data_IF_290309789503
#
_entry.id   IF_290309789503
#
_cell.length_a   1.000
_cell.length_b   1.000
_cell.length_c   1.000
_cell.angle_alpha   90.00
_cell.angle_beta   90.00
_cell.angle_gamma   90.00
#
_symmetry.space_group_name_H-M   'P 1'
#
loop_
_entity.id
_entity.type
_entity.pdbx_description
1 polymer ?
#
# COMPACT_ATOMS: atom_id res chain seq x y z
N UNK A 1 -1.93 17.36 -4.96
CA UNK A 1 -3.46 17.67 -5.17
C UNK A 1 -3.81 18.86 -6.49
N UNK A 2 -3.07 19.97 -6.52
CA UNK A 2 -3.41 21.23 -7.27
C UNK A 2 -2.92 20.41 -8.52
N UNK A 3 -1.59 20.38 -8.88
CA UNK A 3 -0.97 19.61 -10.05
C UNK A 3 -1.73 18.35 -10.73
N UNK A 4 -2.50 17.26 -9.84
CA UNK A 4 -3.16 16.52 -10.25
C UNK A 4 -4.34 16.56 -11.00
N UNK A 5 -5.21 17.73 -10.64
CA UNK A 5 -6.28 18.90 -11.35
C UNK A 5 -5.91 19.26 -12.55
N UNK A 6 -4.24 20.14 -12.34
CA UNK A 6 -3.92 20.47 -13.66
C UNK A 6 -3.79 19.97 -14.45
N UNK A 7 -2.88 18.32 -14.57
CA UNK A 7 -3.00 17.52 -15.31
C UNK A 7 -4.18 16.31 -15.84
N UNK A 8 -5.19 16.55 -15.21
CA UNK A 8 -6.83 15.93 -15.48
C UNK A 8 -7.35 16.87 -16.28
N UNK A 9 -7.00 18.62 -16.18
CA UNK A 9 -7.48 19.62 -17.11
C UNK A 9 -6.97 19.57 -18.04
N UNK A 10 -5.49 19.29 -18.91
CA UNK A 10 -4.68 19.23 -19.79
C UNK A 10 -4.88 17.48 -20.44
N UNK A 11 -6.24 16.92 -20.10
CA UNK A 11 -6.33 15.50 -20.80
C UNK A 11 -5.28 14.56 -20.05
N UNK A 12 -4.64 14.43 -18.70
CA UNK A 12 -3.77 13.49 -18.47
C UNK A 12 -4.00 13.05 -17.38
N UNK A 13 -4.43 11.82 -16.81
CA UNK A 13 -4.69 11.33 -15.50
C UNK A 13 -6.35 11.80 -14.78
N UNK A 14 -7.02 11.24 -13.98
CA UNK A 14 -8.25 12.42 -13.31
C UNK A 14 -8.12 12.26 -11.71
N UNK A 15 -8.68 13.79 -11.19
CA UNK A 15 -9.14 13.81 -10.04
C UNK A 15 -10.61 13.70 -9.74
N UNK A 16 -11.02 12.49 -8.69
CA UNK A 16 -12.56 12.16 -8.42
C UNK A 16 -12.01 12.65 -6.85
N UNK A 17 -13.59 13.25 -6.36
CA UNK A 17 -13.74 13.62 -5.15
C UNK A 17 -15.20 13.02 -4.11
N UNK A 18 -15.25 12.64 -3.37
CA UNK A 18 -16.71 12.83 -2.82
C UNK A 18 -17.54 13.76 -2.53
N UNK A 19 -18.25 13.96 -1.93
CA UNK A 19 -19.22 15.00 -1.20
C UNK A 19 -18.32 15.74 0.16
N UNK A 20 -18.01 17.06 0.13
CA UNK A 20 -17.04 17.15 1.47
C UNK A 20 -15.76 16.84 1.62
N UNK A 21 -15.41 16.44 0.62
CA UNK A 21 -13.84 15.59 0.60
C UNK A 21 -13.84 14.08 1.45
N UNK A 22 -14.89 13.97 1.51
CA UNK A 22 -15.45 12.39 2.51
C UNK A 22 -13.80 11.37 1.83
N UNK A 23 -13.30 11.92 -0.12
CA UNK A 23 -12.48 10.84 -0.22
C UNK A 23 -12.25 11.26 -1.45
N UNK A 24 -10.40 11.55 -1.99
CA UNK A 24 -10.24 11.81 -2.82
C UNK A 24 -9.85 10.20 -3.65
N UNK A 25 -9.64 10.54 -5.27
CA UNK A 25 -9.04 9.50 -6.07
C UNK A 25 -8.29 10.36 -6.77
N UNK A 26 -6.85 9.96 -7.19
CA UNK A 26 -6.36 10.39 -8.15
C UNK A 26 -5.62 8.86 -9.50
N UNK A 27 -6.15 9.39 -10.16
CA UNK A 27 -5.80 8.42 -11.62
C UNK A 27 -4.74 8.99 -11.94
N UNK A 28 -3.75 7.67 -12.34
CA UNK A 28 -2.31 8.19 -12.98
C UNK A 28 -1.80 9.26 -12.80
N UNK A 29 -0.92 9.46 -11.20
CA UNK A 29 -0.71 10.60 -11.08
C UNK A 29 0.62 10.81 -11.53
N UNK A 30 1.00 12.42 -11.08
CA UNK A 30 2.53 12.68 -11.64
C UNK A 30 2.97 11.85 -11.05
N UNK A 31 4.47 10.58 -11.70
CA UNK A 31 5.18 10.29 -11.33
C UNK A 31 7.13 10.85 -10.78
N UNK A 32 6.61 12.04 -10.84
CA UNK A 32 8.30 12.99 -10.90
C UNK A 32 7.73 13.67 -9.32
N UNK A 33 6.68 13.55 -8.84
CA UNK A 33 6.55 14.27 -7.41
C UNK A 33 6.15 13.19 -6.39
N UNK A 34 6.77 13.24 -5.29
CA UNK A 34 6.07 12.00 -4.31
C UNK A 34 5.19 11.58 -4.06
N UNK A 35 4.58 10.24 -3.71
CA UNK A 35 3.16 9.70 -3.55
C UNK A 35 2.28 11.05 -2.81
N UNK A 36 1.05 11.31 -2.83
CA UNK A 36 0.39 11.82 -2.22
C UNK A 36 -0.05 11.57 -0.91
N UNK A 37 0.50 11.39 0.15
CA UNK A 37 -0.04 10.79 1.50
C UNK A 37 -0.46 11.81 2.42
N UNK A 38 -1.59 12.16 1.62
CA UNK A 38 -3.11 13.05 1.90
C UNK A 38 -3.99 11.94 2.62
N UNK A 39 -4.88 12.61 3.87
CA UNK A 39 -5.66 11.68 4.54
C UNK A 39 -7.10 11.71 3.29
N UNK A 40 -7.44 10.09 3.50
CA UNK A 40 -8.44 9.84 2.66
C UNK A 40 -8.38 9.69 1.21
N UNK A 41 -7.11 9.75 0.73
CA UNK A 41 -6.79 10.05 -0.74
C UNK A 41 -6.12 8.91 -1.18
N UNK A 42 -6.26 7.92 -2.50
CA UNK A 42 -5.88 6.99 -3.03
C UNK A 42 -5.36 7.58 -4.42
N UNK A 43 -3.99 7.12 -5.00
CA UNK A 43 -3.55 7.31 -6.08
C UNK A 43 -3.52 5.88 -6.66
N UNK A 44 -3.83 6.07 -7.77
CA UNK A 44 -4.12 4.73 -8.76
C UNK A 44 -3.17 4.83 -9.75
N UNK A 45 -1.95 4.11 -10.22
CA UNK A 45 -1.12 4.16 -11.30
C UNK A 45 -1.63 2.92 -12.12
N UNK A 46 -2.00 2.76 -13.30
CA UNK A 46 -2.20 1.87 -14.01
C UNK A 46 -0.92 1.09 -14.29
N UNK A 47 -1.06 -0.61 -14.48
CA UNK A 47 0.29 -0.80 -14.33
C UNK A 47 0.09 -2.17 -15.22
N UNK A 48 1.22 -2.78 -16.11
CA UNK A 48 0.67 -4.30 -17.15
C UNK A 48 0.40 -5.60 -16.51
N UNK A 49 1.83 -5.39 -15.48
CA UNK A 49 1.96 -6.50 -14.36
C UNK A 49 2.13 -6.24 -13.04
N UNK A 50 2.07 -7.71 -12.23
CA UNK A 50 2.48 -7.21 -10.99
C UNK A 50 4.26 -6.89 -10.73
N UNK A 51 5.00 -6.84 -11.65
CA UNK A 51 6.58 -6.77 -11.37
C UNK A 51 6.37 -5.01 -11.73
N UNK A 52 6.18 -4.53 -13.06
CA UNK A 52 5.90 -3.41 -12.96
C UNK A 52 5.53 -2.71 -11.98
N UNK A 53 4.25 -2.77 -10.83
CA UNK A 53 3.89 -2.79 -9.76
C UNK A 53 4.64 -2.25 -8.75
N UNK A 54 5.46 -3.92 -8.41
CA UNK A 54 6.61 -3.62 -7.79
C UNK A 54 7.42 -2.53 -7.48
N UNK A 55 8.37 -2.69 -8.94
CA UNK A 55 9.63 -1.91 -9.32
C UNK A 55 8.81 -0.17 -9.54
N UNK A 56 7.49 0.41 -9.96
CA UNK A 56 6.94 1.29 -9.31
C UNK A 56 7.15 1.79 -7.89
N UNK A 57 6.63 0.77 -6.84
CA UNK A 57 6.70 1.19 -5.66
C UNK A 57 8.06 0.82 -5.03
N UNK A 58 9.04 -0.08 -5.66
CA UNK A 58 10.64 0.38 -5.48
C UNK A 58 11.26 1.63 -5.63
N UNK A 59 10.78 2.09 -6.62
CA UNK A 59 11.20 3.63 -7.48
C UNK A 59 10.87 4.70 -5.94
N UNK A 60 9.66 4.55 -5.40
CA UNK A 60 9.32 5.49 -4.51
C UNK A 60 10.58 5.96 -3.32
N UNK A 61 11.27 4.69 -3.22
CA UNK A 61 12.16 4.68 -2.26
C UNK A 61 11.15 4.69 -0.58
N UNK A 62 10.12 4.41 -0.11
CA UNK A 62 9.18 4.54 0.48
C UNK A 62 8.95 3.51 1.47
N UNK A 63 9.03 3.35 2.83
CA UNK A 63 9.12 1.90 2.99
C UNK A 63 7.18 1.51 3.44
N UNK A 64 7.32 0.35 2.78
CA UNK A 64 5.90 -0.02 2.32
C UNK A 64 5.59 -1.09 3.50
N UNK A 65 4.55 -0.88 4.15
CA UNK A 65 3.90 -1.29 5.29
C UNK A 65 3.32 -2.79 5.11
N UNK A 66 2.44 -2.46 4.28
CA UNK A 66 1.16 -4.08 4.02
C UNK A 66 1.13 -3.53 1.66
N UNK A 67 1.29 -5.24 1.79
CA UNK A 67 0.93 -5.16 -0.04
C UNK A 67 -0.74 -5.39 0.21
N UNK A 68 -1.93 -5.23 -0.63
CA UNK A 68 -3.07 -5.66 -0.35
C UNK A 68 -3.20 -5.78 -2.17
N UNK A 69 -3.93 -7.52 -2.47
CA UNK A 69 -3.91 -8.17 -3.80
C UNK A 69 -5.53 -8.35 -3.62
N UNK A 70 -5.83 -8.15 -5.02
CA UNK A 70 -7.75 -8.71 -5.86
C UNK A 70 -7.02 -9.05 -6.87
N UNK A 71 -7.61 -10.43 -7.35
CA UNK A 71 -7.73 -11.52 -6.20
C UNK A 71 -6.88 -12.34 -6.15
N UNK A 72 -6.77 -12.35 -4.78
CA UNK A 72 -5.88 -13.43 -4.25
C UNK A 72 -5.68 -14.77 -4.56
N UNK A 73 -4.76 -14.76 -6.43
CA UNK A 73 -5.48 -16.39 -6.39
C UNK A 73 -4.26 -17.18 -6.18
N UNK A 74 -4.05 -18.18 -5.77
CA UNK A 74 -3.62 -19.28 -5.39
C UNK A 74 -1.83 -19.14 -6.00
N UNK A 75 -1.78 -19.58 -7.54
CA UNK A 75 -0.97 -19.80 -8.32
C UNK A 75 0.02 -18.68 -8.42
N UNK A 76 -0.73 -17.04 -7.93
CA UNK A 76 0.43 -16.15 -8.03
C UNK A 76 0.65 -15.54 -6.91
N UNK A 77 0.29 -16.67 -5.85
CA UNK A 77 0.45 -16.08 -4.46
C UNK A 77 2.38 -16.26 -4.25
N UNK A 78 2.99 -17.14 -4.85
CA UNK A 78 4.29 -17.12 -4.40
C UNK A 78 5.10 -15.73 -4.43
N UNK A 79 4.73 -15.86 -6.47
CA UNK A 79 5.35 -14.78 -6.73
C UNK A 79 5.54 -12.90 -6.68
N UNK A 80 3.69 -13.13 -6.00
CA UNK A 80 3.36 -11.41 -5.21
C UNK A 80 4.35 -11.69 -3.49
N UNK A 81 4.39 -12.46 -3.09
CA UNK A 81 5.31 -13.08 -1.93
C UNK A 81 6.55 -12.06 -2.09
N UNK A 82 7.72 -13.33 -3.16
CA UNK A 82 8.91 -12.20 -3.57
C UNK A 82 8.66 -11.08 -3.98
N UNK A 83 8.32 -10.31 -4.63
CA UNK A 83 7.72 -8.91 -4.93
C UNK A 83 7.58 -8.04 -3.47
N UNK A 84 7.19 -8.55 -2.86
CA UNK A 84 6.43 -7.91 -1.84
C UNK A 84 7.43 -7.57 -0.72
N UNK A 85 8.33 -8.47 -0.71
CA UNK A 85 9.97 -8.85 0.08
C UNK A 85 10.59 -7.66 -0.51
N UNK A 86 10.79 -7.57 -2.24
CA UNK A 86 11.20 -7.12 -2.66
C UNK A 86 11.40 -5.30 -2.35
N UNK A 87 10.05 -4.80 -2.00
CA UNK A 87 9.77 -3.99 -1.36
C UNK A 87 9.63 -3.69 0.02
N UNK A 88 10.02 -4.24 0.77
CA UNK A 88 10.02 -4.40 2.29
C UNK A 88 9.20 -4.25 2.62
N UNK A 89 7.49 -4.86 2.39
CA UNK A 89 7.03 -5.08 2.83
C UNK A 89 6.50 -6.54 4.18
N UNK A 90 5.87 -5.72 4.98
CA UNK A 90 5.95 -6.56 6.36
C UNK A 90 4.62 -7.48 6.10
N UNK A 91 3.33 -6.92 5.52
CA UNK A 91 2.75 -7.54 5.48
C UNK A 91 2.03 -8.10 3.93
N UNK A 92 1.56 -9.15 3.52
CA UNK A 92 0.51 -9.19 2.44
C UNK A 92 -1.06 -9.52 2.67
N UNK A 93 -2.36 -9.40 2.34
CA UNK A 93 -3.24 -9.28 2.24
C UNK A 93 -3.93 -9.49 1.48
N UNK A 94 -5.87 -9.16 0.86
CA UNK A 94 -6.58 -8.93 0.44
C UNK A 94 -6.50 -7.63 0.78
N UNK A 95 -7.01 -6.72 -0.87
CA UNK A 95 -7.82 -5.37 -0.61
C UNK A 95 -8.98 -5.56 0.24
N UNK A 96 -8.96 -4.84 0.69
CA UNK A 96 -9.84 -4.36 1.76
C UNK A 96 -9.71 -4.87 3.66
N UNK A 97 -8.73 -5.67 3.73
CA UNK A 97 -8.22 -6.07 4.89
C UNK A 97 -7.24 -5.41 5.42
N UNK A 98 -6.27 -4.33 5.02
CA UNK A 98 -5.26 -3.95 5.25
C UNK A 98 -5.27 -3.12 6.75
N UNK A 99 -6.28 -2.21 6.93
CA UNK A 99 -6.77 -2.15 8.19
C UNK A 99 -7.52 -2.77 9.31
N UNK A 100 -7.79 -4.09 8.94
CA UNK A 100 -7.55 -4.74 9.80
C UNK A 100 -6.77 -5.98 9.88
N UNK A 101 -5.72 -5.76 10.51
CA UNK A 101 -4.40 -6.66 10.64
C UNK A 101 -5.14 -7.67 12.25
N UNK A 102 -4.38 -9.00 12.08
CA UNK A 102 -4.92 -9.93 13.31
C UNK A 102 -3.86 -9.18 14.36
N UNK A 103 -4.06 -9.29 15.62
CA UNK A 103 -3.23 -9.48 16.58
C UNK A 103 -1.89 -10.05 17.14
N UNK A 104 -1.98 -11.01 16.50
CA UNK A 104 -0.68 -11.56 16.39
C UNK A 104 0.13 -10.94 15.54
N UNK A 105 -0.09 -10.19 14.26
CA UNK A 105 0.31 -9.88 13.52
C UNK A 105 1.45 -8.66 13.58
N UNK A 106 2.53 -8.71 12.69
CA UNK A 106 4.01 -7.70 12.65
C UNK A 106 3.43 -6.32 12.00
N UNK A 107 3.97 -4.91 12.76
CA UNK A 107 3.24 -4.00 12.16
C UNK A 107 4.61 -3.21 12.15
N UNK A 108 5.46 -2.61 11.43
CA UNK A 108 6.66 -2.29 10.77
C UNK A 108 7.94 -3.23 11.17
N UNK A 109 7.33 -5.00 10.83
CA UNK A 109 8.31 -5.76 10.96
C UNK A 109 8.54 -6.32 12.60
N UNK A 110 7.81 -5.28 13.60
CA UNK A 110 7.61 -5.80 14.74
C UNK A 110 6.32 -6.64 15.51
N UNK A 111 6.21 -7.19 16.66
CA UNK A 111 5.07 -7.58 17.16
C UNK A 111 4.52 -6.78 18.25
N UNK A 112 3.13 -6.20 17.63
CA UNK A 112 2.33 -4.90 18.19
C UNK A 112 2.39 -5.06 19.66
N UNK A 113 2.15 -6.05 20.40
CA UNK A 113 1.98 -5.93 21.59
C UNK A 113 3.48 -6.17 22.96
N UNK A 114 4.44 -7.37 21.80
CA UNK A 114 5.72 -7.61 22.51
C UNK A 114 6.26 -6.32 23.11
N UNK A 115 6.56 -5.70 22.59
CA UNK A 115 7.31 -4.47 23.27
C UNK A 115 6.52 -3.71 24.42
N UNK A 116 5.16 -4.05 24.73
CA UNK A 116 4.11 -3.89 26.41
C UNK A 116 4.08 -4.61 27.08
N UNK A 117 4.19 -5.90 26.83
CA UNK A 117 4.26 -6.99 28.08
C UNK A 117 5.50 -7.52 28.55
N UNK A 118 5.40 -8.01 29.50
CA UNK A 118 6.81 -8.83 30.35
C UNK A 118 6.49 -10.14 30.55
N UNK A 119 7.68 -10.98 29.94
CA UNK A 119 7.02 -12.48 29.83
C UNK A 119 7.61 -12.61 31.31
N UNK A 120 6.99 -14.11 31.43
CA UNK A 120 7.51 -15.01 32.62
C UNK A 120 7.46 -16.11 32.33
N UNK A 121 8.65 -17.32 32.11
CA UNK A 121 8.99 -18.23 31.77
C UNK A 121 9.53 -19.49 32.86
N UNK A 122 8.81 -20.56 33.01
CA UNK A 122 8.67 -21.23 33.72
C UNK A 122 9.50 -22.53 33.13
N UNK A 123 10.63 -23.26 33.11
CA UNK A 123 11.08 -24.13 32.69
C UNK A 123 11.14 -25.77 33.74
N UNK A 124 10.98 -26.68 33.02
CA UNK A 124 10.91 -27.99 34.12
C UNK A 124 12.00 -28.59 33.41
#
# INVERSE_FOLDING_TARGET
RELAAFRAAAGRGAVFTGADLAWTLILDPPTDEPPAFLPRTLAITPVGDAAEAIEHAAALHIPVETVGVAPLQAPRAAALQMLAAHVGASRICALGAMQHPHLASHHGARPRVADFVHWVDTES
#
